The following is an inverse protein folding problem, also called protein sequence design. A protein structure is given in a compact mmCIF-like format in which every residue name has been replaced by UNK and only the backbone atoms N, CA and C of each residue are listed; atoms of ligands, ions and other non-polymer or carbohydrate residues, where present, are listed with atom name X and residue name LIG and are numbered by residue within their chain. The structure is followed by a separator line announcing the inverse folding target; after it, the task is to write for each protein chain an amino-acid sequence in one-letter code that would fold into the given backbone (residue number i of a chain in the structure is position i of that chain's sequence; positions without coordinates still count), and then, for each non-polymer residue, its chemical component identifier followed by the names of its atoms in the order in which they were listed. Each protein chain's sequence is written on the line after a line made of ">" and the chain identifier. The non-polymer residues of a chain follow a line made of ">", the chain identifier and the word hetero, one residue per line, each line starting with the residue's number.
data_IF_592204115258
#
_entry.id   IF_592204115258
#
_cell.length_a   1.000
_cell.length_b   1.000
_cell.length_c   1.000
_cell.angle_alpha   90.00
_cell.angle_beta   90.00
_cell.angle_gamma   90.00
#
_symmetry.space_group_name_H-M   'P 1'
#
loop_
_entity.id
_entity.type
_entity.pdbx_description
1 polymer ?
#
# COMPACT_ATOMS: atom_id res chain seq x y z
N UNK A 1 -1.61 -6.24 -23.81
CA UNK A 1 -1.70 -6.10 -22.42
C UNK A 1 -0.52 -4.81 -22.70
N UNK A 2 -0.26 -3.29 -22.01
CA UNK A 2 0.54 -2.41 -21.31
C UNK A 2 1.27 -3.06 -20.39
N UNK A 3 2.79 -3.27 -20.33
CA UNK A 3 3.38 -3.17 -19.45
C UNK A 3 2.97 -1.93 -17.89
N UNK A 4 2.62 -2.22 -17.09
CA UNK A 4 2.74 -1.25 -16.13
C UNK A 4 4.05 -0.74 -15.97
N UNK A 5 4.72 0.48 -15.80
CA UNK A 5 5.83 1.33 -14.90
C UNK A 5 5.56 0.74 -14.04
N UNK A 6 6.84 1.00 -12.90
CA UNK A 6 7.31 0.71 -11.89
C UNK A 6 5.82 1.34 -10.15
N UNK A 7 6.13 2.46 -10.96
CA UNK A 7 5.24 3.50 -9.78
C UNK A 7 3.70 3.21 -10.00
N UNK A 8 3.16 2.90 -11.31
CA UNK A 8 1.73 2.03 -11.04
C UNK A 8 1.59 0.66 -11.15
N UNK A 9 2.44 -0.29 -11.09
CA UNK A 9 2.75 -1.46 -10.65
C UNK A 9 2.51 -1.25 -8.65
N UNK A 10 3.39 -0.49 -8.21
CA UNK A 10 3.39 -0.20 -7.13
C UNK A 10 2.13 0.58 -6.16
N UNK A 11 1.45 1.32 -6.95
CA UNK A 11 0.68 2.18 -6.62
C UNK A 11 -1.13 1.05 -6.61
N UNK A 12 -1.33 -0.12 -7.54
CA UNK A 12 -1.82 -0.92 -7.61
C UNK A 12 -1.90 -1.53 -6.10
N UNK A 13 -0.73 -1.84 -5.66
CA UNK A 13 -0.54 -2.40 -4.45
C UNK A 13 -1.05 -1.54 -3.07
N UNK A 14 0.12 -0.29 -3.10
CA UNK A 14 0.09 0.61 -2.17
C UNK A 14 -1.60 1.04 -1.69
N UNK A 15 -2.23 1.53 -2.93
CA UNK A 15 -3.85 2.05 -2.71
C UNK A 15 -4.88 0.99 -2.56
N UNK A 16 -4.25 -0.03 -2.68
CA UNK A 16 -5.76 -1.28 -2.42
C UNK A 16 -6.05 -1.12 -1.06
N UNK A 17 -7.39 -1.07 -1.45
CA UNK A 17 -8.27 -1.41 -0.02
C UNK A 17 -8.08 0.19 0.74
N UNK A 18 -7.11 1.58 0.54
CA UNK A 18 -7.32 2.78 1.55
C UNK A 18 -8.37 3.36 0.83
N UNK A 19 -8.35 4.67 1.90
CA UNK A 19 -9.55 5.34 1.95
C UNK A 19 -9.79 5.96 0.15
N UNK A 20 -10.74 6.37 -0.45
CA UNK A 20 -10.56 6.87 -1.72
C UNK A 20 -10.66 8.99 -1.43
N UNK A 21 -11.06 9.18 -0.13
CA UNK A 21 -11.77 10.63 -0.10
C UNK A 21 -10.67 10.83 0.83
N UNK A 22 -10.48 10.56 2.27
CA UNK A 22 -9.99 10.79 3.32
C UNK A 22 -8.44 10.90 3.31
N UNK A 23 -7.35 12.16 3.71
CA UNK A 23 -5.94 11.71 3.42
C UNK A 23 -5.38 11.33 4.85
N UNK A 24 -5.63 10.08 4.91
CA UNK A 24 -5.21 9.24 6.53
C UNK A 24 -3.60 9.14 6.41
N UNK A 25 -3.25 8.87 7.52
CA UNK A 25 -1.56 9.11 8.12
C UNK A 25 -1.33 8.31 7.29
N UNK A 26 -1.54 6.53 6.80
CA UNK A 26 -1.36 5.89 5.88
C UNK A 26 -1.50 6.02 4.42
N UNK A 27 -2.28 6.43 4.09
CA UNK A 27 -2.65 6.73 2.70
C UNK A 27 -1.43 8.11 2.34
N UNK A 28 -0.77 9.13 3.49
CA UNK A 28 0.36 9.79 3.00
C UNK A 28 1.65 9.14 2.60
N UNK A 29 1.54 8.54 3.80
CA UNK A 29 2.59 7.20 3.76
C UNK A 29 2.68 6.47 2.29
N UNK A 30 1.57 6.40 1.78
CA UNK A 30 1.68 5.25 0.19
C UNK A 30 2.17 5.85 -0.44
N UNK A 31 0.90 7.74 -0.88
CA UNK A 31 1.45 8.70 -1.61
C UNK A 31 3.04 9.08 -1.92
N UNK A 32 3.78 9.06 -0.52
CA UNK A 32 5.30 9.78 -0.04
C UNK A 32 6.18 8.44 -1.26
N UNK A 33 5.54 7.25 -1.31
CA UNK A 33 6.53 6.35 -1.29
C UNK A 33 6.20 5.84 -2.79
N UNK A 34 4.50 6.56 -3.53
CA UNK A 34 4.67 6.68 -4.60
C UNK A 34 5.43 7.63 -5.77
N UNK A 35 5.21 8.78 -4.78
CA UNK A 35 6.25 9.76 -5.27
C UNK A 35 7.93 9.89 -5.75
N UNK A 36 8.32 8.45 -4.08
CA UNK A 36 9.42 8.04 -4.70
C UNK A 36 9.29 6.84 -5.52
N UNK A 37 8.35 6.05 -5.92
CA UNK A 37 8.71 5.15 -7.09
C UNK A 37 8.48 6.38 -8.38
N UNK A 38 7.52 7.16 -8.79
CA UNK A 38 8.10 8.08 -10.03
C UNK A 38 9.57 8.65 -10.45
N UNK A 39 9.85 8.70 -9.51
CA UNK A 39 11.52 9.37 -9.30
C UNK A 39 12.35 7.93 -9.98
N UNK A 40 12.13 6.93 -9.32
CA UNK A 40 12.48 5.73 -9.61
C UNK A 40 12.31 5.16 -10.90
N UNK A 41 11.37 5.28 -11.03
CA UNK A 41 10.76 4.46 -12.61
C UNK A 41 11.71 5.61 -13.68
N UNK A 42 11.63 7.29 -13.51
CA UNK A 42 11.91 7.94 -14.45
C UNK A 42 13.67 7.49 -14.38
N UNK A 43 14.15 7.38 -13.05
CA UNK A 43 15.68 6.34 -13.42
C UNK A 43 15.93 5.49 -13.99
N UNK A 44 15.25 4.85 -13.66
CA UNK A 44 15.12 3.17 -14.74
C UNK A 44 15.19 3.72 -16.51
N UNK A 45 14.03 4.72 -16.23
CA UNK A 45 13.74 4.55 -18.11
C UNK A 45 15.08 5.71 -18.52
N UNK A 46 16.18 6.05 -17.45
CA UNK A 46 17.44 7.24 -18.17
C UNK A 46 16.41 8.22 -18.54
N UNK A 47 15.83 8.65 -17.68
CA UNK A 47 15.42 10.16 -17.90
C UNK A 47 16.43 11.10 -17.39
N UNK A 48 17.04 10.35 -16.56
CA UNK A 48 18.26 11.66 -15.63
C UNK A 48 19.53 11.60 -16.57
N UNK A 49 20.51 12.79 -16.69
CA UNK A 49 21.60 12.42 -16.88
C UNK A 49 22.34 12.34 -15.80
N UNK A 50 23.31 11.01 -15.76
CA UNK A 50 24.27 11.27 -14.88
C UNK A 50 25.54 11.99 -14.99
N UNK A 51 25.94 12.96 -14.33
CA UNK A 51 27.41 14.57 -14.11
C UNK A 51 27.66 13.65 -12.72
N UNK A 52 29.19 13.30 -12.83
CA UNK A 52 29.89 13.26 -11.36
C UNK A 52 28.67 12.60 -10.48
N UNK A 53 28.74 11.40 -10.36
CA UNK A 53 27.82 10.30 -9.60
C UNK A 53 27.07 10.94 -9.13
N UNK A 54 25.99 11.98 -9.37
CA UNK A 54 24.66 12.95 -9.66
C UNK A 54 23.75 13.11 -10.68
N UNK A 55 22.24 12.97 -10.52
CA UNK A 55 21.55 12.86 -11.21
C UNK A 55 20.86 14.21 -11.42
N UNK A 56 20.96 14.53 -13.00
CA UNK A 56 20.64 15.51 -13.62
C UNK A 56 19.49 15.89 -14.02
N UNK A 57 18.55 16.32 -13.65
CA UNK A 57 17.19 16.54 -14.55
C UNK A 57 16.53 17.95 -15.09
N UNK A 58 16.14 17.88 -16.25
CA UNK A 58 16.00 19.40 -16.74
C UNK A 58 14.42 19.58 -16.97
N UNK A 59 13.66 20.82 -16.83
CA UNK A 59 12.60 21.43 -16.76
C UNK A 59 11.83 21.29 -17.93
N UNK A 60 12.46 21.41 -19.08
CA UNK A 60 12.00 20.86 -20.21
C UNK A 60 11.54 19.55 -20.44
N UNK A 61 11.86 18.23 -19.69
CA UNK A 61 11.31 17.52 -19.48
C UNK A 61 10.10 17.16 -19.22
N UNK A 62 9.42 18.34 -18.51
CA UNK A 62 8.13 18.67 -18.31
C UNK A 62 7.51 19.00 -19.32
N UNK A 63 7.92 19.56 -20.40
CA UNK A 63 7.38 19.42 -21.76
C UNK A 63 7.46 18.79 -22.94
N UNK A 64 7.62 17.48 -22.46
CA UNK A 64 7.43 16.15 -23.40
C UNK A 64 6.06 15.72 -23.61
N UNK A 65 5.90 15.84 -24.80
CA UNK A 65 4.62 15.05 -24.96
C UNK A 65 4.62 13.69 -24.52
N UNK A 66 4.75 13.12 -23.94
CA UNK A 66 4.96 11.45 -23.61
C UNK A 66 5.20 11.29 -22.26
N UNK A 67 5.03 12.87 -21.60
CA UNK A 67 5.09 12.64 -19.39
C UNK A 67 3.60 12.91 -19.79
N UNK A 68 3.81 11.97 -18.29
CA UNK A 68 2.58 11.21 -18.07
C UNK A 68 2.25 12.42 -16.42
N UNK A 69 0.89 12.36 -16.02
CA UNK A 69 0.32 13.32 -15.69
C UNK A 69 1.01 13.35 -13.79
N UNK A 70 1.19 11.91 -13.67
CA UNK A 70 1.78 11.53 -12.33
C UNK A 70 3.25 11.91 -12.15
N UNK A 71 3.75 11.82 -13.17
CA UNK A 71 5.58 12.50 -13.48
C UNK A 71 5.58 13.67 -13.26
N UNK A 72 4.60 14.78 -14.15
CA UNK A 72 4.58 16.26 -14.00
C UNK A 72 4.07 16.68 -12.23
N UNK A 73 3.15 15.82 -11.79
CA UNK A 73 2.93 16.02 -10.44
C UNK A 73 3.94 16.04 -9.22
N UNK A 74 4.92 15.12 -9.66
CA UNK A 74 5.99 15.06 -8.77
C UNK A 74 7.03 15.77 -9.38
N UNK A 75 7.27 16.24 -10.41
CA UNK A 75 8.80 16.50 -10.52
C UNK A 75 8.25 18.12 -10.58
N UNK A 76 7.00 18.77 -10.88
CA UNK A 76 6.42 20.08 -11.22
C UNK A 76 6.84 21.16 -9.59
N UNK A 77 6.71 20.43 -8.78
CA UNK A 77 7.19 20.90 -7.11
C UNK A 77 8.08 21.29 -6.72
N UNK A 78 9.28 20.03 -7.63
CA UNK A 78 10.40 20.16 -7.49
C UNK A 78 11.26 21.41 -7.40
N UNK A 79 11.11 21.55 -8.91
CA UNK A 79 11.56 22.50 -10.14
C UNK A 79 11.61 24.10 -9.64
N UNK A 80 10.39 24.67 -8.75
CA UNK A 80 10.59 25.59 -8.40
C UNK A 80 10.78 27.02 -9.70
N UNK A 81 11.65 27.46 -9.42
CA UNK A 81 12.06 28.43 -10.67
C UNK A 81 13.91 28.27 -11.34
N UNK A 82 13.70 26.58 -10.73
CA UNK A 82 15.19 26.62 -11.12
C UNK A 82 15.08 25.76 -12.55
N UNK A 83 15.65 25.50 -13.86
CA UNK A 83 15.75 25.28 -15.06
C UNK A 83 16.09 24.09 -15.25
N UNK A 84 17.39 23.60 -14.18
CA UNK A 84 18.12 22.55 -14.00
C UNK A 84 18.12 21.86 -12.60
N UNK A 85 18.04 20.56 -12.00
CA UNK A 85 18.61 19.99 -10.93
C UNK A 85 19.63 19.05 -11.03
N UNK A 86 20.59 19.31 -10.16
CA UNK A 86 21.81 17.76 -10.28
C UNK A 86 21.61 17.98 -8.89
N UNK A 87 21.88 16.77 -8.61
CA UNK A 87 21.60 16.42 -6.95
C UNK A 87 21.66 14.74 -7.22
N UNK A 88 22.30 14.29 -6.01
CA UNK A 88 22.17 12.45 -5.84
C UNK A 88 20.52 12.14 -5.27
N UNK A 89 20.51 11.05 -5.61
CA UNK A 89 19.81 10.10 -5.62
C UNK A 89 18.93 10.27 -4.07
N UNK A 90 19.33 10.21 -3.07
CA UNK A 90 18.90 10.88 -1.85
C UNK A 90 18.41 12.22 -1.31
N UNK A 91 18.92 13.04 -2.21
CA UNK A 91 18.03 14.13 -2.16
C UNK A 91 16.81 14.29 -3.18
N UNK A 92 16.70 13.60 -4.54
CA UNK A 92 15.86 13.47 -5.05
C UNK A 92 14.62 12.70 -3.80
N UNK A 93 14.53 11.34 -3.44
CA UNK A 93 13.73 10.93 -2.63
C UNK A 93 13.42 11.68 -1.56
N UNK A 94 14.26 12.56 -1.02
CA UNK A 94 14.23 13.07 0.04
C UNK A 94 13.41 14.31 -0.05
N UNK A 95 13.03 14.76 -1.57
CA UNK A 95 12.22 15.73 -1.88
C UNK A 95 10.23 14.77 -2.06
N UNK A 96 10.65 13.94 -2.41
CA UNK A 96 9.29 12.97 -2.70
C UNK A 96 8.67 12.87 -1.49
N UNK A 97 9.44 12.53 -0.02
CA UNK A 97 9.07 12.09 1.16
C UNK A 97 8.34 13.78 1.81
N UNK A 98 9.01 14.87 1.52
CA UNK A 98 8.59 16.52 1.86
C UNK A 98 7.70 17.07 0.98
N UNK A 99 6.94 16.14 0.22
CA UNK A 99 5.80 16.74 -0.77
C UNK A 99 4.79 17.21 0.43
N UNK A 100 4.06 18.64 -0.13
CA UNK A 100 2.84 18.96 0.52
C UNK A 100 1.87 18.17 0.73
N UNK A 101 0.85 18.04 1.24
CA UNK A 101 -0.92 17.61 1.42
C UNK A 101 -1.03 18.16 0.32
N UNK A 102 -1.19 19.27 -0.48
CA UNK A 102 -1.72 20.06 -2.38
C UNK A 102 -1.09 19.18 -2.97
N UNK A 103 0.13 18.74 -3.02
CA UNK A 103 0.73 17.82 -4.12
C UNK A 103 0.67 16.44 -3.85
N UNK A 104 0.19 16.14 -2.92
CA UNK A 104 0.28 14.47 -2.52
C UNK A 104 -1.18 14.42 -3.08
N UNK A 105 -1.99 15.23 -2.92
CA UNK A 105 -3.49 14.97 -3.65
C UNK A 105 -3.67 15.21 -4.84
N UNK A 106 -3.13 15.96 -5.37
CA UNK A 106 -2.58 15.93 -7.23
C UNK A 106 -1.51 14.77 -7.63
N UNK A 107 -0.63 13.93 -6.86
CA UNK A 107 -0.20 13.05 -7.30
C UNK A 107 -1.27 11.56 -7.31
N UNK A 108 -2.42 11.57 -6.17
CA UNK A 108 -2.83 10.77 -5.72
C UNK A 108 -4.30 10.69 -7.06
N UNK A 109 -4.53 12.19 -7.47
CA UNK A 109 -6.00 11.85 -8.72
C UNK A 109 -5.00 11.33 -9.83
N UNK A 110 -3.95 12.30 -10.12
CA UNK A 110 -3.07 11.88 -11.35
C UNK A 110 -2.82 10.43 -11.79
N UNK A 111 -2.27 9.75 -10.55
CA UNK A 111 -1.88 8.12 -10.32
C UNK A 111 -3.22 7.68 -10.89
N UNK A 112 -4.10 7.86 -10.05
CA UNK A 112 -5.53 7.24 -10.31
C UNK A 112 -6.44 7.33 -11.03
N UNK A 113 -6.25 8.59 -11.76
CA UNK A 113 -7.15 8.58 -13.54
C UNK A 113 -5.83 8.10 -14.19
N UNK A 114 -4.85 7.79 -14.32
CA UNK A 114 -3.77 6.62 -14.97
C UNK A 114 -4.65 4.88 -14.80
N UNK A 115 -4.75 4.93 -13.64
CA UNK A 115 -4.94 3.75 -13.42
C UNK A 115 -6.32 3.01 -13.91
N UNK A 116 -7.28 4.09 -13.63
CA UNK A 116 -8.65 4.16 -14.03
C UNK A 116 -8.91 3.57 -15.27
N UNK A 117 -8.34 5.08 -16.16
CA UNK A 117 -7.86 5.27 -17.73
C UNK A 117 -7.72 3.79 -18.54
N UNK A 118 -6.99 2.39 -17.80
CA UNK A 118 -6.98 1.53 -18.21
C UNK A 118 -7.56 -0.02 -17.20
N UNK A 119 -8.84 0.48 -16.46
CA UNK A 119 -9.64 -0.57 -15.82
C UNK A 119 -8.67 -1.39 -14.50
N UNK A 120 -6.99 -0.77 -14.24
CA UNK A 120 -6.57 -1.25 -13.45
C UNK A 120 -6.69 -0.98 -12.10
N UNK A 121 -7.52 -0.02 -11.53
CA UNK A 121 -8.13 0.56 -10.14
C UNK A 121 -9.80 1.02 -10.55
N UNK A 122 -10.53 0.78 -9.60
CA UNK A 122 -11.98 1.23 -9.64
C UNK A 122 -12.23 2.00 -7.80
N UNK A 123 -12.91 3.29 -7.77
CA UNK A 123 -13.17 2.90 -6.15
C UNK A 123 -15.01 2.48 -5.83
N UNK A 124 -14.57 2.40 -4.51
CA UNK A 124 -15.81 0.99 -4.04
C UNK A 124 -16.76 1.74 -2.94
N UNK A 125 -17.48 1.52 -2.08
CA UNK A 125 -17.87 1.69 -0.57
C UNK A 125 -16.98 0.83 0.03
N UNK A 126 -16.61 1.37 0.82
CA UNK A 126 -15.72 0.72 1.96
C UNK A 126 -16.29 -0.41 2.64
N UNK A 127 -15.32 -1.68 2.69
CA UNK A 127 -15.52 -2.80 3.55
C UNK A 127 -16.06 -2.16 5.31
N UNK A 128 -15.52 -1.03 5.81
CA UNK A 128 -16.11 -0.66 6.85
C UNK A 128 -17.65 -0.31 6.69
N UNK A 129 -18.08 0.52 5.39
CA UNK A 129 -19.32 0.72 5.17
C UNK A 129 -20.08 -0.23 5.51
N UNK A 130 -19.66 -1.55 5.45
CA UNK A 130 -20.40 -2.83 5.18
C UNK A 130 -21.52 -2.98 6.80
N UNK A 131 -20.21 -2.41 7.44
CA UNK A 131 -21.03 -2.41 8.86
C UNK A 131 -22.22 -1.58 9.48
N UNK A 132 -23.45 -2.02 9.54
CA UNK A 132 -24.31 -1.08 10.33
C UNK A 132 -23.87 0.02 10.82
N UNK A 133 -23.33 0.03 11.69
CA UNK A 133 -22.98 1.34 12.56
C UNK A 133 -22.47 2.02 11.82
N UNK A 134 -21.52 2.34 11.08
CA UNK A 134 -21.34 3.08 9.75
C UNK A 134 -22.33 3.17 9.04
N UNK A 135 -23.16 2.54 7.70
CA UNK A 135 -23.91 2.40 6.90
C UNK A 135 -25.24 3.86 7.98
N UNK A 136 -25.84 3.62 9.00
CA UNK A 136 -26.96 4.14 9.91
C UNK A 136 -26.02 5.79 10.21
N UNK A 137 -24.76 5.54 10.51
CA UNK A 137 -24.18 7.02 10.62
C UNK A 137 -24.69 8.05 9.08
N UNK A 138 -24.84 7.24 8.20
CA UNK A 138 -24.93 8.01 6.34
C UNK A 138 -23.43 8.88 6.17
N UNK A 139 -21.98 7.66 6.41
CA UNK A 139 -21.12 8.01 6.38
C UNK A 139 -20.64 7.43 4.71
N UNK A 140 -19.99 8.40 4.08
CA UNK A 140 -19.70 7.94 2.48
C UNK A 140 -18.54 7.43 2.88
N UNK A 141 -18.30 6.00 3.00
CA UNK A 141 -17.37 5.44 2.70
C UNK A 141 -16.64 4.96 1.64
N UNK A 142 -15.35 5.17 1.15
CA UNK A 142 -14.70 4.75 -0.30
C UNK A 142 -13.81 4.09 -0.25
N UNK A 143 -13.22 3.33 -0.83
CA UNK A 143 -12.00 2.95 -1.06
C UNK A 143 -11.63 1.96 -2.34
N UNK A 144 -10.33 2.71 -2.42
CA UNK A 144 -9.48 2.18 -3.81
C UNK A 144 -9.88 0.36 -3.52
N UNK A 145 -10.40 -0.13 -5.02
CA UNK A 145 -10.26 -1.52 -5.01
C UNK A 145 -9.39 -1.52 -6.36
N UNK A 146 -8.62 -2.32 -6.59
CA UNK A 146 -7.29 -2.65 -7.75
C UNK A 146 -8.19 -3.50 -8.36
N UNK A 147 -7.61 -3.74 -9.88
CA UNK A 147 -8.25 -5.10 -10.51
C UNK A 147 -7.02 -6.44 -10.23
N UNK A 148 -8.73 -7.69 -10.09
CA UNK A 148 -8.08 -8.87 -9.37
C UNK A 148 -6.83 -9.30 -9.98
N UNK A 149 -6.81 -9.35 -11.27
CA UNK A 149 -6.09 -10.10 -12.07
C UNK A 149 -4.67 -9.40 -11.79
N UNK A 150 -4.94 -8.40 -12.35
CA UNK A 150 -3.69 -7.10 -12.27
C UNK A 150 -2.89 -7.40 -11.42
N UNK A 151 -3.89 -6.80 -10.46
CA UNK A 151 -2.87 -6.94 -8.60
C UNK A 151 -2.33 -8.38 -8.63
N UNK A 152 -2.90 -9.33 -8.78
CA UNK A 152 -2.63 -10.99 -8.53
C UNK A 152 -1.33 -10.80 -9.27
N UNK A 153 -1.11 -10.71 -10.35
CA UNK A 153 0.13 -10.17 -11.50
C UNK A 153 0.80 -9.94 -11.02
N UNK A 154 0.92 -8.51 -10.46
CA UNK A 154 1.96 -8.03 -10.31
C UNK A 154 2.66 -8.72 -8.78
N UNK A 155 1.52 -9.22 -7.64
CA UNK A 155 2.14 -9.61 -6.55
C UNK A 155 2.81 -10.82 -7.08
N UNK A 156 1.89 -12.08 -7.41
CA UNK A 156 2.69 -13.24 -7.88
C UNK A 156 4.17 -13.51 -8.41
N UNK A 157 4.14 -12.18 -9.71
CA UNK A 157 5.52 -11.73 -10.06
C UNK A 157 6.88 -10.94 -9.40
N UNK A 158 6.29 -10.29 -8.37
CA UNK A 158 7.41 -9.95 -7.49
C UNK A 158 7.63 -11.27 -6.23
N UNK A 159 6.59 -11.99 -6.08
CA UNK A 159 7.30 -13.28 -4.93
C UNK A 159 7.97 -14.03 -5.56
N UNK A 160 7.75 -14.37 -7.05
CA UNK A 160 8.30 -15.14 -7.60
C UNK A 160 9.78 -15.01 -7.72
N UNK A 161 10.10 -13.52 -8.07
CA UNK A 161 11.54 -12.81 -8.42
C UNK A 161 12.63 -12.89 -6.88
N UNK A 162 11.79 -12.46 -5.74
CA UNK A 162 12.10 -12.32 -4.34
C UNK A 162 12.10 -13.59 -4.03
N UNK A 163 11.90 -14.75 -3.84
CA UNK A 163 11.29 -16.44 -3.24
C UNK A 163 12.23 -17.12 -4.33
N UNK A 164 12.28 -17.30 -4.96
CA UNK A 164 13.14 -17.93 -5.97
C UNK A 164 14.31 -17.60 -5.80
N UNK A 165 15.46 -18.45 -6.68
CA UNK A 165 17.22 -18.14 -6.56
C UNK A 165 16.97 -18.16 -7.65
N UNK A 166 16.89 -16.48 -7.94
CA UNK A 166 17.97 -15.84 -8.97
C UNK A 166 18.41 -14.34 -9.09
N UNK A 167 18.54 -13.41 -10.23
CA UNK A 167 19.05 -12.42 -9.74
C UNK A 167 17.35 -11.33 -9.68
N UNK A 168 17.67 -10.53 -8.51
CA UNK A 168 16.59 -9.65 -8.99
C UNK A 168 16.71 -8.29 -9.59
N UNK A 169 15.34 -8.52 -10.87
CA UNK A 169 15.92 -6.75 -11.48
C UNK A 169 15.50 -5.93 -11.01
N UNK A 170 16.01 -4.56 -11.38
CA UNK A 170 16.29 -3.48 -10.96
C UNK A 170 15.20 -2.84 -10.18
N UNK A 171 13.91 -3.02 -10.75
CA UNK A 171 12.25 -2.79 -10.85
C UNK A 171 11.77 -3.42 -9.45
N UNK A 172 12.56 -4.44 -9.54
CA UNK A 172 11.72 -5.61 -8.12
C UNK A 172 12.37 -5.17 -6.76
N UNK A 173 13.78 -4.95 -7.15
CA UNK A 173 14.31 -4.39 -6.51
C UNK A 173 14.26 -3.11 -5.29
N UNK A 174 13.29 -2.14 -6.50
CA UNK A 174 12.82 -1.01 -5.83
C UNK A 174 11.61 -1.17 -4.94
N UNK A 175 10.68 -2.05 -6.03
CA UNK A 175 10.00 -2.37 -5.67
C UNK A 175 9.44 -3.29 -4.24
N UNK A 176 10.28 -3.65 -3.77
CA UNK A 176 10.71 -4.14 -2.32
C UNK A 176 11.61 -3.87 -1.50
N UNK A 177 12.10 -2.23 -1.41
CA UNK A 177 12.45 -1.16 -1.10
C UNK A 177 11.54 -0.18 -0.76
N UNK A 178 9.85 0.00 -1.65
CA UNK A 178 8.92 0.62 -1.67
C UNK A 178 7.91 0.39 -0.70
N UNK A 179 7.93 -1.30 -0.93
CA UNK A 179 7.07 -2.06 0.08
C UNK A 179 7.70 -1.56 1.55
N UNK A 180 9.11 -1.86 1.87
CA UNK A 180 9.87 -1.67 3.12
C UNK A 180 9.44 -0.26 3.49
N UNK A 181 9.51 0.66 3.35
CA UNK A 181 8.78 2.11 3.32
C UNK A 181 7.59 2.27 3.70
N UNK A 182 6.89 1.67 3.07
CA UNK A 182 5.12 1.56 3.07
C UNK A 182 4.86 0.90 3.83
N UNK A 183 5.48 -0.33 4.83
CA UNK A 183 4.79 -1.00 5.51
C UNK A 183 3.82 -2.35 4.27
N UNK A 184 4.20 -1.97 3.09
CA UNK A 184 3.08 -3.05 2.49
C UNK A 184 3.69 -4.71 2.29
N UNK A 185 4.88 -5.06 2.68
CA UNK A 185 5.83 -6.20 3.04
C UNK A 185 4.59 -7.55 3.22
N UNK A 186 3.98 -7.34 4.46
CA UNK A 186 2.92 -7.93 4.90
C UNK A 186 1.45 -8.42 3.82
N UNK A 187 1.78 -7.77 3.15
CA UNK A 187 0.74 -7.43 2.09
C UNK A 187 0.65 -8.42 1.12
N UNK A 188 1.55 -8.72 0.91
CA UNK A 188 2.47 -9.74 -0.54
C UNK A 188 2.65 -11.49 0.14
N UNK A 189 4.03 -10.57 1.42
CA UNK A 189 4.92 -11.81 1.82
C UNK A 189 3.95 -12.44 2.95
N UNK A 190 4.45 -13.91 2.92
CA UNK A 190 4.13 -14.76 4.26
C UNK A 190 4.80 -14.43 5.11
N UNK A 191 4.61 -15.09 6.21
CA UNK A 191 5.01 -15.00 7.91
C UNK A 191 5.82 -15.95 7.92
N UNK A 192 6.04 -16.82 6.92
CA UNK A 192 7.05 -17.78 6.52
C UNK A 192 8.14 -17.30 5.38
N UNK A 193 7.50 -16.35 4.51
CA UNK A 193 8.14 -15.46 3.80
C UNK A 193 9.43 -15.08 4.08
N UNK A 194 9.01 -13.93 5.30
CA UNK A 194 9.57 -12.89 5.39
C UNK A 194 11.17 -12.95 5.96
N UNK A 195 11.93 -14.37 6.24
CA UNK A 195 13.14 -14.60 6.19
C UNK A 195 13.47 -14.67 5.08
N UNK A 196 13.59 -15.15 4.12
CA UNK A 196 13.56 -15.09 2.83
C UNK A 196 14.20 -13.79 2.03
N UNK A 197 12.61 -12.95 2.26
CA UNK A 197 12.79 -11.79 1.98
C UNK A 197 13.68 -10.80 3.05
N UNK A 198 14.20 -11.18 4.14
CA UNK A 198 15.24 -10.20 4.94
C UNK A 198 16.31 -10.88 4.31
N UNK A 199 16.62 -12.06 3.82
CA UNK A 199 18.19 -12.57 3.80
C UNK A 199 18.00 -12.50 1.94
N UNK A 200 17.08 -11.81 1.49
CA UNK A 200 17.45 -11.27 -0.42
C UNK A 200 17.54 -9.98 0.25
N UNK A 201 17.04 -9.00 1.10
CA UNK A 201 17.28 -7.23 1.19
C UNK A 201 18.73 -7.73 1.91
N UNK A 202 19.03 -8.32 2.46
CA UNK A 202 20.76 -8.13 3.08
C UNK A 202 21.57 -8.24 2.28
N UNK A 203 21.34 -9.19 1.37
CA UNK A 203 22.17 -9.75 0.08
C UNK A 203 22.36 -8.18 -0.85
N UNK A 204 20.97 -7.69 -1.44
CA UNK A 204 21.07 -6.64 -2.08
C UNK A 204 22.10 -5.27 -1.34
N UNK A 205 21.73 -5.04 -0.32
CA UNK A 205 22.74 -4.00 0.30
C UNK A 205 24.13 -4.26 0.01
N UNK A 206 24.47 -5.51 0.89
CA UNK A 206 25.68 -6.16 0.55
C UNK A 206 26.67 -5.87 -0.98
N UNK A 207 26.10 -6.68 -2.07
CA UNK A 207 26.60 -6.79 -3.25
C UNK A 207 25.77 -5.73 -3.79
N UNK A 208 24.98 -4.63 -3.79
CA UNK A 208 24.84 -3.83 -4.98
C UNK A 208 24.84 -1.98 -4.53
N UNK A 209 25.75 -1.59 -5.02
CA UNK A 209 25.94 -0.01 -5.20
C UNK A 209 25.17 0.94 -4.69
N UNK A 210 23.48 1.23 -5.43
CA UNK A 210 22.62 1.78 -5.73
C UNK A 210 22.09 1.03 -4.28
N UNK A 211 21.38 -0.11 -4.38
CA UNK A 211 20.95 -0.79 -3.26
C UNK A 211 21.57 -0.34 -1.78
N UNK A 212 22.69 -0.51 -1.35
CA UNK A 212 23.24 0.10 -0.55
C UNK A 212 23.10 2.11 -0.04
N UNK A 213 23.03 2.61 -1.24
CA UNK A 213 22.42 4.00 -1.27
C UNK A 213 21.15 3.61 -0.74
N UNK A 214 20.27 3.10 -1.29
CA UNK A 214 18.93 3.23 -1.17
C UNK A 214 18.12 2.99 -0.06
N UNK A 215 18.84 2.10 0.55
CA UNK A 215 18.09 1.31 1.79
C UNK A 215 18.97 1.94 3.31
N UNK A 216 19.52 3.11 2.61
CA UNK A 216 19.95 4.13 4.18
C UNK A 216 18.77 5.75 3.91
N UNK A 217 18.09 5.56 2.83
CA UNK A 217 17.13 6.71 2.51
C UNK A 217 15.68 6.18 3.82
N UNK A 218 15.31 6.94 4.57
CA UNK A 218 13.65 7.31 5.28
C UNK A 218 12.78 7.67 4.80
N UNK A 219 11.94 7.48 3.45
CA UNK A 219 10.93 8.52 3.23
C UNK A 219 9.89 9.02 4.78
N UNK A 220 9.49 8.01 5.84
CA UNK A 220 8.49 8.50 6.43
C UNK A 220 9.11 9.56 7.55
N UNK A 221 10.59 9.49 7.90
CA UNK A 221 10.69 10.36 9.22
C UNK A 221 10.20 11.24 9.82
N UNK A 222 9.35 12.42 9.10
CA UNK A 222 8.74 13.63 9.24
C UNK A 222 7.14 13.53 9.99
N UNK A 223 6.73 11.69 9.31
CA UNK A 223 5.14 11.48 10.18
C UNK A 223 5.62 10.67 11.91
N UNK A 224 6.93 10.16 11.46
CA UNK A 224 7.25 9.26 12.49
C UNK A 224 7.21 10.01 13.98
N UNK A 225 7.97 11.11 13.83
CA UNK A 225 7.40 12.74 14.90
C UNK A 225 5.75 12.04 15.52
N UNK A 226 5.16 12.56 14.72
CA UNK A 226 4.07 12.54 15.41
C UNK A 226 3.11 11.19 15.85
N UNK A 227 3.41 10.01 14.98
CA UNK A 227 3.23 8.80 15.44
C UNK A 227 4.14 8.54 16.85
N UNK A 228 5.29 8.65 17.07
CA UNK A 228 6.11 8.42 18.41
C UNK A 228 5.33 9.26 19.84
N UNK A 229 4.21 9.97 19.42
CA UNK A 229 3.48 10.73 20.49
C UNK A 229 2.52 9.93 20.62
N UNK A 230 1.89 9.66 20.01
CA UNK A 230 0.67 9.02 19.91
C UNK A 230 0.85 7.13 20.82
N UNK A 231 1.46 6.68 20.08
CA UNK A 231 2.53 5.30 20.98
C UNK A 231 3.23 5.64 22.18
N UNK A 232 3.40 6.36 22.74
CA UNK A 232 4.47 6.88 23.83
C UNK A 232 3.27 6.76 24.91
N UNK A 233 1.64 6.95 24.29
CA UNK A 233 0.47 6.94 24.95
C UNK A 233 -0.27 5.51 25.20
N UNK A 234 0.22 4.39 24.12
CA UNK A 234 -0.17 3.21 24.29
C UNK A 234 1.24 2.45 24.87
N UNK A 235 2.17 2.44 25.46
CA UNK A 235 3.05 1.93 25.95
C UNK A 235 3.60 0.53 26.33
N UNK A 236 2.33 -0.60 26.45
CA UNK A 236 2.26 -1.91 26.04
C UNK A 236 2.52 -2.64 24.59
N UNK A 237 3.52 -2.48 23.76
CA UNK A 237 3.24 -3.18 22.94
C UNK A 237 4.27 -3.08 21.80
N UNK A 238 5.03 -4.43 22.47
CA UNK A 238 5.75 -5.46 21.42
C UNK A 238 7.72 -4.91 20.84
N UNK A 239 8.20 -5.71 21.20
CA UNK A 239 9.78 -5.51 20.98
C UNK A 239 10.02 -6.74 19.60
N UNK A 240 10.37 -6.54 18.88
CA UNK A 240 10.55 -7.40 18.01
C UNK A 240 12.07 -8.02 17.40
N UNK A 241 12.96 -8.97 17.03
CA UNK A 241 14.48 -8.98 17.55
C UNK A 241 15.24 -8.65 15.83
N UNK A 242 14.40 -8.42 14.87
CA UNK A 242 14.93 -7.80 13.81
C UNK A 242 15.38 -6.23 13.90
N UNK A 243 15.70 -5.46 15.00
CA UNK A 243 16.74 -4.59 14.94
C UNK A 243 15.81 -3.26 14.23
N UNK A 244 14.61 -3.21 14.16
CA UNK A 244 13.55 -2.12 13.86
C UNK A 244 12.30 -1.93 14.15
N UNK A 245 12.78 -0.59 15.39
CA UNK A 245 11.61 -0.38 16.44
C UNK A 245 10.04 0.00 15.90
N UNK A 246 9.45 0.55 17.19
CA UNK A 246 8.18 0.71 17.07
C UNK A 246 7.46 2.05 16.19
N UNK A 247 8.39 1.87 15.02
CA UNK A 247 7.87 2.73 13.87
C UNK A 247 7.20 1.73 13.00
N UNK A 248 8.21 0.69 12.20
CA UNK A 248 7.12 0.04 11.76
C UNK A 248 6.15 -0.95 11.69
N UNK A 249 5.93 -0.48 12.72
CA UNK A 249 4.09 -1.66 13.32
C UNK A 249 2.87 -0.79 12.89
N UNK A 250 3.13 0.52 13.13
CA UNK A 250 1.85 2.05 12.54
C UNK A 250 1.26 1.90 11.35
N UNK A 251 2.10 1.39 10.08
CA UNK A 251 1.44 1.41 9.35
C UNK A 251 0.60 -0.26 8.94
N UNK A 252 1.36 -0.85 9.84
CA UNK A 252 0.81 -2.47 9.56
C UNK A 252 -0.32 -2.64 10.75
N UNK A 253 -0.37 -2.10 11.53
CA UNK A 253 -1.25 -2.01 12.61
C UNK A 253 -2.75 -1.67 12.25
N UNK A 254 -2.55 -0.40 11.20
CA UNK A 254 -3.46 0.42 10.94
C UNK A 254 -4.31 -0.57 9.76
N UNK A 255 -3.18 -1.16 8.58
CA UNK A 255 -3.83 -2.32 7.91
C UNK A 255 -4.34 -3.63 7.96
N UNK A 256 -4.00 -3.92 9.31
CA UNK A 256 -4.52 -5.16 10.05
C UNK A 256 -5.71 -5.09 11.09
N UNK A 257 -6.24 -4.14 11.05
CA UNK A 257 -7.49 -3.61 11.50
C UNK A 257 -8.61 -4.60 11.51
N UNK A 258 -9.31 -5.24 12.25
CA UNK A 258 -10.19 -6.06 11.94
C UNK A 258 -11.21 -5.62 12.10
N UNK A 259 -12.29 -5.96 10.99
CA UNK A 259 -13.45 -5.37 10.61
C UNK A 259 -14.54 -5.87 11.24
N UNK A 260 -15.51 -5.34 12.23
CA UNK A 260 -16.68 -6.44 12.66
C UNK A 260 -17.67 -5.99 11.69
N UNK A 261 -18.27 -6.98 10.64
CA UNK A 261 -19.68 -6.75 10.05
C UNK A 261 -20.74 -7.36 10.63
N UNK A 262 -21.80 -6.81 11.17
CA UNK A 262 -22.70 -7.05 11.90
C UNK A 262 -23.52 -7.78 11.38
N UNK A 263 -25.21 -8.69 11.75
CA UNK A 263 -26.16 -9.42 10.86
C UNK A 263 -27.22 -8.90 11.37
N UNK A 264 -28.25 -7.81 10.52
CA UNK A 264 -29.16 -7.56 10.59
C UNK A 264 -30.52 -8.25 11.80
N UNK A 265 -30.09 -9.35 11.30
CA UNK A 265 -31.13 -10.17 12.08
C UNK A 265 -30.23 -11.01 13.30
N UNK A 266 -30.62 -12.13 14.59
CA UNK A 266 -30.30 -12.49 15.32
C UNK A 266 -30.11 -14.38 14.72
N UNK A 267 -28.67 -14.56 14.08
CA UNK A 267 -28.64 -16.02 13.44
C UNK A 267 -28.21 -16.45 14.52
N UNK A 268 -28.99 -17.89 15.00
CA UNK A 268 -28.11 -18.46 15.96
C UNK A 268 -27.24 -19.41 15.58
N UNK A 269 -27.11 -19.93 14.43
CA UNK A 269 -25.85 -20.26 13.09
C UNK A 269 -25.14 -19.54 13.25
N UNK A 270 -23.76 -20.05 13.20
CA UNK A 270 -22.33 -19.13 12.44
C UNK A 270 -22.23 -19.63 10.87
N UNK A 271 -23.26 -20.34 10.63
CA UNK A 271 -23.39 -20.55 8.70
C UNK A 271 -23.82 -19.53 8.44
N UNK A 272 -25.12 -19.40 8.76
CA UNK A 272 -26.07 -18.00 8.86
C UNK A 272 -25.36 -16.82 8.59
N UNK A 273 -24.99 -16.36 9.89
CA UNK A 273 -24.11 -15.09 9.67
C UNK A 273 -23.14 -15.28 8.41
N UNK A 274 -22.72 -16.07 8.26
CA UNK A 274 -21.31 -16.29 7.93
C UNK A 274 -22.22 -15.66 5.79
N UNK A 275 -23.35 -16.61 5.67
CA UNK A 275 -23.84 -16.40 4.49
C UNK A 275 -24.84 -14.68 4.26
N UNK A 276 -24.78 -14.39 5.48
CA UNK A 276 -25.57 -12.49 5.36
C UNK A 276 -24.52 -11.86 5.30
N UNK A 277 -23.88 -12.33 5.73
CA UNK A 277 -22.24 -11.38 5.71
C UNK A 277 -21.77 -11.30 4.24
N UNK A 278 -21.90 -12.37 3.61
CA UNK A 278 -21.27 -12.38 2.18
C UNK A 278 -22.65 -12.04 1.08
N UNK A 279 -23.61 -11.63 1.24
CA UNK A 279 -24.95 -11.15 1.05
C UNK A 279 -24.72 -9.43 0.92
N UNK A 280 -24.02 -9.09 1.90
CA UNK A 280 -23.95 -7.83 2.08
C UNK A 280 -22.60 -7.45 1.42
N UNK A 281 -21.41 -8.07 1.44
CA UNK A 281 -20.38 -7.47 0.91
C UNK A 281 -20.48 -7.42 -0.94
N UNK A 282 -21.32 -8.62 -1.25
CA UNK A 282 -21.75 -8.63 -2.84
C UNK A 282 -22.66 -7.36 -2.69
N UNK A 283 -23.59 -7.43 -2.16
CA UNK A 283 -24.88 -6.03 -2.65
C UNK A 283 -23.99 -4.77 -2.66
N UNK A 284 -22.78 -4.77 -1.52
CA UNK A 284 -22.21 -3.77 -1.98
C UNK A 284 -20.92 -3.01 -2.71
N UNK A 285 -20.54 -4.55 -4.05
CA UNK A 285 -19.97 -4.41 -5.16
C UNK A 285 -18.61 -5.09 -4.87
N UNK A 286 -18.34 -5.92 -3.31
CA UNK A 286 -17.10 -6.58 -2.85
C UNK A 286 -17.02 -7.70 -3.87
N UNK A 287 -16.13 -8.37 -4.12
CA UNK A 287 -16.06 -10.03 -4.80
C UNK A 287 -15.55 -10.64 -2.81
N UNK A 288 -16.37 -11.71 -3.44
CA UNK A 288 -16.27 -12.64 -2.26
C UNK A 288 -15.89 -14.16 -2.68
N UNK A 289 -14.86 -14.50 -1.98
CA UNK A 289 -14.76 -15.87 -2.45
C UNK A 289 -14.23 -17.11 -1.25
N UNK A 290 -14.28 -18.07 -1.28
CA UNK A 290 -13.98 -18.79 -0.28
C UNK A 290 -12.70 -19.67 -0.55
N UNK A 291 -11.38 -19.31 0.35
CA UNK A 291 -10.47 -20.15 0.35
C UNK A 291 -10.27 -21.73 0.84
N UNK A 292 -10.68 -21.16 2.26
CA UNK A 292 -10.90 -22.40 2.49
C UNK A 292 -11.85 -22.82 3.77
N UNK A 293 -12.76 -23.73 4.10
CA UNK A 293 -14.21 -23.99 4.90
C UNK A 293 -13.83 -24.27 6.40
N UNK A 294 -14.44 -24.43 7.44
CA UNK A 294 -14.36 -24.40 8.45
C UNK A 294 -15.23 -23.77 9.21
N UNK A 295 -14.99 -24.08 10.65
CA UNK A 295 -15.56 -23.10 11.72
C UNK A 295 -14.96 -21.71 11.52
N UNK A 296 -14.12 -21.39 11.32
CA UNK A 296 -13.21 -20.37 11.02
C UNK A 296 -13.20 -19.99 9.68
N UNK A 297 -13.83 -19.65 8.72
CA UNK A 297 -13.10 -19.84 7.07
C UNK A 297 -12.54 -18.52 6.76
N UNK A 298 -11.15 -19.31 5.98
CA UNK A 298 -10.62 -18.28 5.35
C UNK A 298 -10.97 -17.76 3.66
N UNK A 299 -11.14 -16.71 3.81
CA UNK A 299 -12.11 -15.76 2.25
C UNK A 299 -11.30 -14.39 1.80
N UNK A 300 -11.64 -14.71 0.38
CA UNK A 300 -10.93 -13.81 -0.09
C UNK A 300 -12.10 -12.47 -0.12
N UNK A 301 -11.85 -10.94 0.07
CA UNK A 301 -12.54 -10.18 -0.34
C UNK A 301 -12.00 -9.17 -1.19
N UNK A 302 -12.40 -8.92 -2.32
CA UNK A 302 -11.33 -8.27 -3.50
C UNK A 302 -9.81 -9.05 -3.55
N UNK A 303 -8.72 -8.49 -3.00
CA UNK A 303 -7.45 -8.73 -3.70
C UNK A 303 -7.23 -9.07 -2.01
N UNK A 304 -8.24 -9.14 -1.09
CA UNK A 304 -7.34 -8.92 0.64
C UNK A 304 -8.11 -10.98 1.51
N UNK A 305 -6.85 -11.23 1.69
CA UNK A 305 -7.40 -12.42 2.54
C UNK A 305 -7.78 -12.14 3.93
N UNK A 306 -8.90 -12.84 4.31
CA UNK A 306 -9.78 -12.57 5.50
C UNK A 306 -9.84 -13.73 6.56
N UNK A 307 -9.54 -14.28 8.17
CA UNK A 307 -10.21 -14.99 8.33
C UNK A 307 -11.60 -14.32 9.21
N UNK A 308 -12.69 -15.23 8.43
CA UNK A 308 -13.92 -14.95 8.91
C UNK A 308 -14.18 -15.23 10.36
N UNK A 309 -13.99 -14.34 11.47
CA UNK A 309 -14.81 -15.23 12.82
C UNK A 309 -15.97 -15.31 13.07
N UNK A 310 -16.96 -15.88 12.92
CA UNK A 310 -18.34 -15.77 13.17
C UNK A 310 -18.18 -15.26 15.12
N UNK A 311 -19.18 -13.99 15.57
CA UNK A 311 -18.98 -13.54 16.61
C UNK A 311 -19.80 -13.00 17.20
N UNK A 312 -20.08 -12.37 18.59
CA UNK A 312 -21.31 -12.18 18.85
C UNK A 312 -20.53 -11.06 19.82
N UNK A 313 -20.94 -9.77 19.85
CA UNK A 313 -20.23 -8.78 20.34
C UNK A 313 -21.17 -8.54 22.15
N UNK A 314 -19.44 -8.36 22.52
CA UNK A 314 -20.36 -8.57 24.50
C UNK A 314 -21.06 -6.88 24.99
N UNK A 315 -22.13 -6.93 25.40
CA UNK A 315 -23.38 -5.83 25.18
C UNK A 315 -24.07 -5.90 25.96
N UNK A 316 -24.97 -5.15 26.72
CA UNK A 316 -26.42 -5.23 27.06
C UNK A 316 -27.38 -5.94 26.25
N UNK A 317 -26.91 -6.08 24.88
CA UNK A 317 -27.54 -6.43 23.80
C UNK A 317 -26.58 -7.54 23.15
N UNK A 318 -26.45 -8.30 22.69
CA UNK A 318 -25.43 -8.85 22.44
C UNK A 318 -25.70 -8.51 20.70
N UNK A 319 -24.65 -8.43 19.85
CA UNK A 319 -25.15 -8.20 18.43
C UNK A 319 -24.08 -8.78 17.69
N UNK A 320 -24.56 -10.15 17.12
CA UNK A 320 -24.59 -11.18 16.13
C UNK A 320 -23.69 -10.73 14.72
N UNK A 321 -22.52 -11.30 14.21
CA UNK A 321 -21.54 -10.46 12.64
C UNK A 321 -20.64 -11.42 13.12
N UNK A 322 -19.82 -10.91 12.02
CA UNK A 322 -18.50 -11.84 11.78
C UNK A 322 -17.45 -10.82 11.93
N UNK A 323 -16.17 -10.73 12.32
CA UNK A 323 -14.97 -10.22 12.63
C UNK A 323 -14.29 -10.94 11.26
N UNK A 324 -14.11 -10.34 10.55
CA UNK A 324 -13.12 -10.22 9.54
C UNK A 324 -11.50 -9.79 9.95
N UNK A 325 -10.69 -10.60 10.14
CA UNK A 325 -9.39 -10.56 10.36
C UNK A 325 -8.49 -10.74 9.05
N UNK A 326 -8.16 -9.36 8.81
CA UNK A 326 -6.86 -9.75 7.80
C UNK A 326 -5.74 -10.58 7.74
N UNK A 327 -5.84 -11.86 7.55
CA UNK A 327 -4.99 -12.55 7.05
C UNK A 327 -3.63 -12.55 6.36
N UNK A 328 -2.78 -12.45 7.55
CA UNK A 328 -1.05 -12.45 6.68
C UNK A 328 -0.74 -13.68 5.82
N UNK A 329 -0.53 -13.53 4.70
CA UNK A 329 -0.21 -14.41 3.48
C UNK A 329 0.44 -15.86 4.20
#
# INVERSE_FOLDING_TARGET
>A
MRDLKLSQSYSIIALNAQDSINMTTIKKISLHCIAASVILESYLNGDFIEVNDKLSFKKSYLENPNITLYQEAVFKPLFGKKEVIEEDLNWWLSKASNLSNKHLKNLEVSMTDSLKGYDYMEEIPSLLGCDMFYKTAGLSLREYRSNMEEYSRVVEFLRAEVLEDGVLSDENMFMLWLLRESGCIQDIFSKGDLEIVDKRMHNLIINNKISKKLYNIHIYHGIEMAVKGFLNMKKNAIKTPTGTGINFIFPVIERSQSIFIDTEEWFPNASQRLDEVRKRLEENGHNYTIIREGAVPLIKVDNIIYEAVPEATQGRIPIHGVRLRRYPI
#
